data_IF_386647006189
#
_entry.id   IF_386647006189
#
_cell.length_a   1.000
_cell.length_b   1.000
_cell.length_c   1.000
_cell.angle_alpha   90.00
_cell.angle_beta   90.00
_cell.angle_gamma   90.00
#
_symmetry.space_group_name_H-M   'P 1'
#
loop_
_entity.id
_entity.type
_entity.pdbx_description
1 polymer ?
#
# COMPACT_ATOMS: atom_id res chain seq x y z
N UNK A 1 -7.88 6.78 22.22
CA UNK A 1 -7.95 7.39 20.87
C UNK A 1 -8.39 5.77 20.27
N UNK A 2 -9.29 5.55 19.16
CA UNK A 2 -9.24 3.93 18.63
C UNK A 2 -8.98 4.53 17.45
N UNK A 3 -7.82 3.87 16.86
CA UNK A 3 -7.31 3.72 15.27
C UNK A 3 -8.80 3.79 14.04
N UNK A 4 -8.48 4.35 13.43
CA UNK A 4 -9.76 4.11 12.13
C UNK A 4 -8.76 4.05 11.24
N UNK A 5 -9.10 2.94 10.18
CA UNK A 5 -8.10 2.53 9.08
C UNK A 5 -9.15 3.15 7.54
N UNK A 6 -8.36 3.95 6.60
CA UNK A 6 -9.39 3.96 5.76
C UNK A 6 -8.77 3.54 4.46
N UNK A 7 -9.60 3.06 3.39
CA UNK A 7 -8.84 2.47 1.83
C UNK A 7 -9.42 3.41 0.86
N UNK A 8 -8.15 3.37 -0.04
CA UNK A 8 -8.18 3.99 -1.44
C UNK A 8 -8.04 2.66 -2.29
N UNK A 9 -8.70 2.22 -3.52
CA UNK A 9 -8.13 1.17 -4.38
C UNK A 9 -7.64 1.83 -5.75
N UNK A 10 -7.01 3.23 -5.66
CA UNK A 10 -6.50 3.65 -6.62
C UNK A 10 -7.69 4.43 -7.85
N UNK A 11 -8.70 4.78 -7.33
CA UNK A 11 -10.25 5.23 -7.95
C UNK A 11 -9.62 6.76 -7.81
N UNK A 12 -9.27 7.25 -7.29
CA UNK A 12 -9.59 8.76 -6.80
C UNK A 12 -8.33 9.04 -6.30
N UNK A 13 -7.84 10.40 -6.97
CA UNK A 13 -7.10 11.74 -6.52
C UNK A 13 -7.47 12.12 -5.12
N UNK A 14 -7.23 11.61 -4.36
CA UNK A 14 -7.43 12.06 -3.10
C UNK A 14 -6.15 12.82 -2.26
N UNK A 15 -6.49 13.37 -1.13
CA UNK A 15 -5.35 14.65 -0.50
C UNK A 15 -5.42 13.91 1.12
N UNK A 16 -4.83 13.04 0.96
CA UNK A 16 -4.38 11.66 2.44
C UNK A 16 -3.41 12.51 3.45
N UNK A 17 -3.75 14.07 3.25
CA UNK A 17 -3.26 14.47 4.55
C UNK A 17 -4.26 15.63 4.71
N UNK A 18 -5.60 15.36 4.38
CA UNK A 18 -6.51 15.88 4.87
C UNK A 18 -7.42 14.99 5.39
N UNK A 19 -7.55 15.19 6.75
CA UNK A 19 -8.86 14.55 7.72
C UNK A 19 -9.83 13.98 7.13
N UNK A 20 -10.23 15.07 6.57
CA UNK A 20 -11.69 15.43 6.37
C UNK A 20 -11.80 14.64 5.05
N UNK A 21 -10.95 14.89 3.89
CA UNK A 21 -10.75 14.31 2.88
C UNK A 21 -11.20 12.62 2.79
N UNK A 22 -10.53 12.50 3.50
CA UNK A 22 -10.25 10.61 3.92
C UNK A 22 -11.52 10.16 4.60
N UNK A 23 -12.04 10.98 5.02
CA UNK A 23 -13.68 10.35 6.15
C UNK A 23 -14.70 10.89 4.90
N UNK A 24 -14.69 11.53 4.29
CA UNK A 24 -15.43 11.69 3.14
C UNK A 24 -15.49 10.94 2.05
N UNK A 25 -14.56 11.00 1.12
CA UNK A 25 -14.08 9.38 0.21
C UNK A 25 -13.60 8.34 0.49
N UNK A 26 -12.98 8.12 1.61
CA UNK A 26 -12.69 6.83 1.54
C UNK A 26 -13.63 6.21 2.83
N UNK A 27 -13.41 4.89 2.21
CA UNK A 27 -14.39 3.52 3.00
C UNK A 27 -13.54 3.18 3.78
N UNK A 28 -13.87 3.39 5.12
CA UNK A 28 -13.35 2.73 6.21
C UNK A 28 -13.42 1.33 6.25
N UNK A 29 -12.73 0.80 7.61
CA UNK A 29 -12.32 -0.62 6.92
C UNK A 29 -11.97 -1.16 8.91
N UNK A 30 -12.28 -2.00 9.39
CA UNK A 30 -11.78 -2.38 10.42
C UNK A 30 -11.20 -3.92 10.17
N UNK A 31 -11.22 -4.42 9.08
CA UNK A 31 -10.39 -5.80 9.03
C UNK A 31 -9.67 -6.18 7.70
N UNK A 32 -8.74 -6.73 7.72
CA UNK A 32 -7.57 -6.62 6.17
C UNK A 32 -8.63 -7.67 5.26
N UNK A 33 -9.56 -8.45 5.63
CA UNK A 33 -10.33 -9.12 5.14
C UNK A 33 -11.43 -8.32 4.32
N UNK A 34 -11.53 -7.12 4.06
CA UNK A 34 -12.14 -6.29 3.86
C UNK A 34 -11.45 -5.89 2.41
N UNK A 35 -9.60 -6.33 2.63
CA UNK A 35 -8.86 -6.10 0.90
C UNK A 35 -8.83 -7.06 0.75
N UNK A 36 -9.70 -8.40 0.60
CA UNK A 36 -9.08 -9.43 0.16
C UNK A 36 -9.54 -9.70 -1.49
N UNK A 37 -10.93 -9.60 -2.11
CA UNK A 37 -11.09 -9.13 -3.41
C UNK A 37 -10.23 -8.41 -4.24
N UNK A 38 -9.49 -6.82 -3.53
CA UNK A 38 -8.29 -6.34 -4.23
C UNK A 38 -6.88 -7.18 -3.95
N UNK A 39 -6.50 -7.83 -2.93
CA UNK A 39 -5.30 -8.78 -2.84
C UNK A 39 -5.61 -10.24 -4.24
N UNK A 40 -7.15 -10.79 -4.11
CA UNK A 40 -6.70 -11.96 -5.04
C UNK A 40 -6.61 -11.38 -6.60
N UNK A 41 -7.10 -10.14 -6.86
CA UNK A 41 -6.60 -9.55 -7.71
C UNK A 41 -5.36 -9.35 -8.18
N UNK A 42 -4.44 -8.84 -7.32
CA UNK A 42 -3.26 -8.74 -7.42
C UNK A 42 -2.19 -10.49 -7.69
N UNK A 43 -2.44 -11.29 -6.76
CA UNK A 43 -2.04 -12.30 -6.64
C UNK A 43 -2.15 -12.70 -8.13
N UNK A 44 -3.52 -13.08 -8.55
CA UNK A 44 -4.15 -13.14 -9.45
C UNK A 44 -3.37 -12.60 -11.02
N UNK A 45 -3.27 -10.96 -10.83
CA UNK A 45 -2.30 -10.54 -11.60
C UNK A 45 -0.46 -10.84 -12.06
N UNK A 46 -0.34 -11.14 -10.86
CA UNK A 46 1.05 -11.42 -10.84
C UNK A 46 1.16 -13.10 -11.34
N UNK A 47 0.13 -13.92 -11.08
CA UNK A 47 0.56 -15.47 -11.27
C UNK A 47 0.47 -15.38 -13.06
N UNK A 48 -0.75 -14.77 -13.59
CA UNK A 48 -1.12 -14.38 -15.29
C UNK A 48 -0.26 -13.87 -15.80
N UNK A 49 0.93 -13.16 -15.35
CA UNK A 49 1.72 -11.94 -15.60
C UNK A 49 1.06 -10.65 -16.25
N UNK A 50 -0.35 -10.60 -16.09
CA UNK A 50 -1.17 -9.88 -16.51
C UNK A 50 -1.22 -8.11 -14.99
N UNK A 51 -1.57 -7.14 -15.90
CA UNK A 51 -1.46 -5.96 -14.79
C UNK A 51 -2.47 -5.44 -14.32
N UNK A 52 -2.22 -6.05 -12.90
CA UNK A 52 -3.79 -5.56 -12.09
C UNK A 52 -4.19 -4.49 -12.26
N UNK A 53 -5.75 -4.07 -11.92
CA UNK A 53 -5.97 -2.23 -11.73
C UNK A 53 -5.83 -2.43 -10.25
N UNK A 54 -5.85 -0.60 -10.30
CA UNK A 54 -6.09 -0.15 -9.68
C UNK A 54 -4.71 -0.64 -7.80
N UNK A 55 -4.69 0.22 -7.38
CA UNK A 55 -3.76 0.06 -6.08
C UNK A 55 -4.38 -0.25 -4.92
N UNK A 56 -3.53 -0.74 -3.32
CA UNK A 56 -4.42 -0.63 -2.50
C UNK A 56 -3.36 0.44 -1.35
N UNK A 57 -4.10 1.41 -1.40
CA UNK A 57 -3.79 2.45 0.06
C UNK A 57 -4.52 2.53 1.31
N UNK A 58 -3.53 2.11 2.26
CA UNK A 58 -4.37 2.48 3.51
C UNK A 58 -3.68 3.51 3.88
N UNK A 59 -4.89 4.12 5.15
CA UNK A 59 -4.19 5.32 5.47
C UNK A 59 -4.95 5.04 7.66
N UNK A 60 -4.34 5.38 8.57
CA UNK A 60 -4.84 5.15 9.84
C UNK A 60 -4.94 7.16 10.48
N UNK A 61 -6.16 7.07 10.61
CA UNK A 61 -6.81 7.94 11.93
C UNK A 61 -6.66 7.93 13.17
N UNK A 62 -5.95 8.17 14.03
CA UNK A 62 -4.82 8.87 14.01
C UNK A 62 -3.92 8.32 13.65
N UNK A 63 -2.43 8.65 12.80
CA UNK A 63 -1.28 7.75 12.25
C UNK A 63 -0.97 6.79 13.32
N UNK A 64 -0.43 5.71 13.01
CA UNK A 64 -0.11 4.51 14.20
C UNK A 64 1.54 4.71 13.46
N UNK A 65 2.19 5.30 15.00
CA UNK A 65 3.91 5.49 15.14
C UNK A 65 3.99 6.06 14.12
N UNK A 66 3.50 7.05 13.63
CA UNK A 66 3.88 8.30 12.74
C UNK A 66 3.53 7.97 11.04
N UNK A 67 2.87 6.39 10.90
CA UNK A 67 2.97 6.27 9.55
C UNK A 67 1.72 6.82 8.89
N UNK A 68 1.79 7.87 8.16
CA UNK A 68 0.49 8.14 7.07
C UNK A 68 0.02 7.55 6.61
N UNK A 69 0.14 6.48 5.51
CA UNK A 69 0.20 5.60 5.05
C UNK A 69 0.83 4.70 4.47
N UNK A 70 0.21 3.22 3.95
CA UNK A 70 0.60 2.24 3.20
C UNK A 70 -0.26 2.01 1.89
N UNK A 71 0.62 2.04 0.91
CA UNK A 71 0.32 1.35 -0.34
C UNK A 71 0.93 0.02 -1.38
N UNK A 72 0.16 -0.40 -1.94
CA UNK A 72 1.37 -1.56 -3.04
C UNK A 72 0.59 -1.19 -4.14
N UNK A 73 1.34 -0.99 -5.22
CA UNK A 73 1.14 -1.05 -6.28
C UNK A 73 2.08 -1.88 -6.98
N UNK A 74 1.03 -2.82 -7.80
CA UNK A 74 1.41 -3.49 -9.04
C UNK A 74 2.40 -3.14 -10.05
N UNK A 75 3.38 -3.80 -10.53
CA UNK A 75 4.58 -3.21 -11.53
C UNK A 75 4.61 -4.33 -12.72
N UNK A 76 3.79 -4.48 -14.14
CA UNK A 76 4.18 -5.52 -14.75
C UNK A 76 5.46 -4.14 -15.94
N UNK A 77 6.02 -4.85 -16.76
CA UNK A 77 6.92 -4.49 -17.72
C UNK A 77 7.57 -5.56 -18.22
N UNK A 78 7.20 -5.18 -19.77
CA UNK A 78 7.83 -6.12 -20.53
C UNK A 78 8.03 -5.17 -21.74
N UNK A 79 9.34 -6.36 -22.46
CA UNK A 79 10.32 -6.21 -23.89
C UNK A 79 9.25 -5.60 -24.78
N UNK A 80 9.29 -4.41 -25.62
CA UNK A 80 8.36 -3.59 -26.55
C UNK A 80 8.85 -5.05 -27.74
N UNK A 81 9.61 -4.77 -28.20
CA UNK A 81 10.05 -6.00 -28.85
C UNK A 81 10.21 -7.73 -29.24
N UNK A 82 10.13 -8.26 -28.15
CA UNK A 82 9.92 -9.45 -27.55
C UNK A 82 9.10 -9.66 -26.68
N UNK A 83 7.83 -8.97 -26.34
CA UNK A 83 6.71 -8.98 -25.54
C UNK A 83 7.68 -9.96 -24.34
N UNK A 84 8.16 -10.14 -23.88
CA UNK A 84 8.92 -10.84 -22.78
C UNK A 84 9.26 -10.37 -21.72
N UNK A 85 8.47 -10.93 -20.42
CA UNK A 85 8.57 -10.27 -19.19
C UNK A 85 9.63 -9.92 -18.51
N UNK A 86 9.78 -8.14 -18.34
CA UNK A 86 10.79 -7.89 -17.53
C UNK A 86 11.00 -7.88 -15.69
N UNK A 87 9.27 -7.60 -15.54
CA UNK A 87 8.92 -6.90 -14.22
C UNK A 87 7.82 -7.54 -14.00
N UNK A 88 7.55 -8.16 -13.00
CA UNK A 88 6.09 -8.59 -12.23
C UNK A 88 6.35 -8.75 -10.83
N UNK A 89 6.09 -7.68 -10.14
CA UNK A 89 6.07 -7.40 -8.73
C UNK A 89 5.32 -6.16 -7.68
N UNK A 90 5.17 -6.20 -7.09
CA UNK A 90 4.26 -5.05 -6.52
C UNK A 90 5.33 -4.23 -5.64
N UNK A 91 5.31 -3.10 -5.63
CA UNK A 91 6.20 -1.65 -5.02
C UNK A 91 4.70 -1.36 -3.86
N UNK A 92 5.76 -1.77 -2.96
CA UNK A 92 5.27 -1.15 -1.74
C UNK A 92 5.61 0.11 -1.10
N UNK A 93 4.73 1.20 -0.28
CA UNK A 93 5.22 2.11 -0.06
C UNK A 93 4.70 2.70 1.15
N UNK A 94 5.79 3.46 2.21
CA UNK A 94 5.04 3.73 3.03
C UNK A 94 5.71 5.03 3.25
N UNK A 95 4.43 5.91 3.63
CA UNK A 95 5.17 7.14 4.15
C UNK A 95 4.95 7.43 5.45
N UNK A 96 5.68 8.64 6.12
CA UNK A 96 5.66 8.49 7.89
C UNK A 96 6.55 9.51 8.07
N UNK A 97 5.87 10.32 9.23
CA UNK A 97 6.62 11.60 10.11
C UNK A 97 7.34 10.54 10.48
N UNK A 98 8.96 11.59 10.47
CA UNK A 98 9.84 11.14 11.52
C UNK A 98 10.67 12.50 11.95
N UNK A 99 10.02 12.76 13.07
CA UNK A 99 10.64 14.13 13.73
C UNK A 99 9.19 14.93 13.04
N UNK A 100 9.54 16.01 12.79
CA UNK A 100 9.01 17.00 11.67
C UNK A 100 8.95 16.69 10.36
N UNK A 101 9.87 16.05 9.63
CA UNK A 101 9.58 15.84 8.46
C UNK A 101 9.00 14.72 7.68
N UNK A 102 8.55 14.71 6.47
CA UNK A 102 7.66 13.80 5.76
C UNK A 102 8.83 12.37 5.31
N UNK A 103 8.77 11.17 5.46
CA UNK A 103 9.76 10.43 4.73
C UNK A 103 9.07 9.12 4.28
N UNK A 104 9.69 8.94 2.71
CA UNK A 104 8.56 7.98 2.48
C UNK A 104 9.34 6.74 2.08
N UNK A 105 9.34 5.49 2.38
CA UNK A 105 9.85 4.44 2.12
C UNK A 105 9.39 3.82 0.89
N UNK A 106 10.47 2.93 0.64
CA UNK A 106 9.78 1.91 -1.25
C UNK A 106 10.01 0.69 -0.19
N UNK A 107 9.83 -0.49 -0.57
CA UNK A 107 10.09 -1.93 -0.79
C UNK A 107 9.80 -2.60 -1.91
N UNK A 108 9.94 -3.38 -2.86
CA UNK A 108 9.66 -4.34 -4.03
C UNK A 108 9.11 -5.80 -3.35
N UNK A 109 8.58 -6.17 -3.91
CA UNK A 109 8.16 -7.66 -3.38
C UNK A 109 7.17 -8.66 -4.84
N UNK A 110 7.29 -9.68 -4.77
CA UNK A 110 6.90 -10.77 -5.59
C UNK A 110 6.22 -11.43 -5.00
N UNK A 111 5.95 -11.43 -3.69
CA UNK A 111 4.82 -12.23 -3.01
C UNK A 111 3.77 -11.28 -2.00
N UNK A 112 2.61 -12.18 -2.81
CA UNK A 112 1.66 -11.53 -2.59
C UNK A 112 0.95 -12.00 -1.37
N UNK A 113 1.78 -13.21 -0.34
CA UNK A 113 1.47 -13.22 0.98
C UNK A 113 2.38 -12.37 1.53
N UNK A 114 3.54 -12.17 1.42
CA UNK A 114 4.22 -10.78 2.10
C UNK A 114 3.49 -9.20 2.17
N UNK A 115 2.48 -8.88 0.69
CA UNK A 115 1.89 -7.94 0.57
C UNK A 115 -0.07 -8.30 1.36
N UNK A 116 -0.26 -9.11 1.88
CA UNK A 116 -1.19 -9.33 2.80
C UNK A 116 -0.61 -9.74 4.09
N UNK A 117 0.36 -10.29 4.42
CA UNK A 117 0.85 -10.07 5.76
C UNK A 117 0.84 -8.27 6.23
N UNK A 118 1.37 -7.86 5.53
CA UNK A 118 1.88 -6.17 5.61
C UNK A 118 0.58 -5.93 5.89
N UNK A 119 -1.00 -5.92 5.35
CA UNK A 119 -1.79 -4.89 5.30
C UNK A 119 -2.35 -5.61 6.93
N UNK A 120 -2.61 -6.93 7.20
CA UNK A 120 -2.98 -7.84 8.14
C UNK A 120 -2.10 -7.15 9.30
N UNK A 121 -1.31 -6.96 9.32
CA UNK A 121 -0.72 -6.73 10.53
C UNK A 121 -0.27 -5.69 10.58
N UNK A 122 -0.50 -4.71 9.82
CA UNK A 122 -0.91 -3.28 9.66
C UNK A 122 -2.72 -2.83 10.36
N UNK A 123 -3.65 -3.70 9.67
CA UNK A 123 -4.72 -3.14 10.24
C UNK A 123 -5.14 -3.98 11.42
N UNK A 124 -5.13 -5.39 11.67
CA UNK A 124 -5.50 -5.99 12.58
C UNK A 124 -4.81 -5.75 13.86
N UNK A 125 -3.42 -5.89 14.19
CA UNK A 125 -2.50 -5.78 14.64
C UNK A 125 -1.95 -4.10 15.14
N UNK A 126 -1.98 -3.08 14.18
CA UNK A 126 -1.28 -2.22 14.51
C UNK A 126 0.37 -2.16 14.80
N UNK A 127 0.40 -3.23 13.63
CA UNK A 127 2.10 -3.04 13.78
C UNK A 127 2.42 -2.91 12.42
N UNK A 128 3.43 -1.65 12.60
CA UNK A 128 4.21 -1.43 11.76
C UNK A 128 5.42 -2.23 11.01
N UNK A 129 5.50 -2.28 9.78
CA UNK A 129 6.85 -3.03 9.55
C UNK A 129 7.83 -2.65 9.82
N UNK A 130 9.11 -3.10 10.14
CA UNK A 130 10.20 -2.99 9.95
C UNK A 130 11.04 -2.41 8.80
N UNK A 131 11.95 -1.18 9.16
CA UNK A 131 11.77 -0.69 7.65
C UNK A 131 13.63 -0.64 7.49
N UNK A 132 13.69 -2.14 8.16
CA UNK A 132 15.24 -2.28 7.56
C UNK A 132 15.59 -2.81 6.17
N UNK A 133 14.75 -3.45 5.58
CA UNK A 133 15.10 -3.84 3.99
C UNK A 133 14.47 -2.61 3.26
N UNK A 134 14.27 -1.63 3.88
CA UNK A 134 13.08 -0.54 3.23
C UNK A 134 14.21 0.44 2.35
N UNK A 135 14.10 1.09 1.34
CA UNK A 135 14.74 2.27 0.64
C UNK A 135 14.07 3.53 1.12
N UNK A 136 14.37 4.24 1.60
CA UNK A 136 14.21 5.67 1.40
C UNK A 136 14.38 6.23 0.32
N UNK A 137 13.15 7.17 -0.51
CA UNK A 137 13.15 7.40 -1.60
C UNK A 137 13.05 8.72 -1.70
N UNK A 138 12.41 9.29 -0.37
CA UNK A 138 12.14 10.82 -0.26
C UNK A 138 12.13 11.58 1.17
N UNK A 139 12.68 12.48 1.31
CA UNK A 139 12.64 13.53 2.54
C UNK A 139 12.39 14.63 1.97
N UNK A 140 10.78 15.00 2.79
CA UNK A 140 10.66 16.52 2.19
C UNK A 140 10.00 17.19 3.79
#
# INVERSE_FOLDING_TARGET
MSVEFFCDFGNVGIDLSDEKHIRHRLQPVSSSEQLQEQLDLFKHALESGQRAKGSITVVALPNVCGVAEISAVHRLRRSLFSKTLKENCFYLLLTRYVGEELQMYEKVTDSAEQLKNLFSEFIDCKKVPDLHDWKCILHA
#
